data_IF_046643139521
#
_entry.id   IF_046643139521
#
_cell.length_a   1.000
_cell.length_b   1.000
_cell.length_c   1.000
_cell.angle_alpha   90.00
_cell.angle_beta   90.00
_cell.angle_gamma   90.00
#
_symmetry.space_group_name_H-M   'P 1'
#
loop_
_entity.id
_entity.type
_entity.pdbx_description
1 polymer ?
#
# COMPACT_ATOMS: atom_id res chain seq x y z
N UNK A 1 20.03 12.49 -4.76
CA UNK A 1 19.14 12.24 -3.18
C UNK A 1 17.85 11.84 -4.02
N UNK A 2 17.63 10.94 -3.98
CA UNK A 2 15.90 10.51 -4.03
C UNK A 2 15.22 10.87 -2.38
N UNK A 3 13.98 11.74 -2.54
CA UNK A 3 13.14 11.25 -1.08
C UNK A 3 11.71 10.86 -1.56
N UNK A 4 11.58 10.20 -0.91
CA UNK A 4 10.23 9.21 -0.83
C UNK A 4 9.42 9.56 0.60
N UNK A 5 8.28 9.65 0.90
CA UNK A 5 7.39 9.80 1.86
C UNK A 5 6.55 8.92 1.27
N UNK A 6 6.18 7.59 2.23
CA UNK A 6 5.27 6.71 2.41
C UNK A 6 4.11 6.83 3.15
N UNK A 7 2.90 7.40 2.52
CA UNK A 7 1.72 7.41 3.48
C UNK A 7 0.68 6.51 3.14
N UNK A 8 0.44 5.44 3.81
CA UNK A 8 -0.50 4.61 3.97
C UNK A 8 -1.21 3.77 5.01
N UNK A 9 -1.52 3.08 5.93
CA UNK A 9 -2.27 2.06 6.40
C UNK A 9 -0.64 1.68 7.56
N UNK A 10 -1.04 0.37 8.12
CA UNK A 10 -0.20 0.14 8.83
C UNK A 10 1.11 -0.54 8.45
N UNK A 11 0.52 -0.87 6.66
CA UNK A 11 2.00 -1.26 6.18
C UNK A 11 3.33 -0.52 5.81
N UNK A 12 1.99 0.48 5.69
CA UNK A 12 3.29 1.60 5.17
C UNK A 12 4.66 2.39 6.45
N UNK A 13 4.27 2.00 7.54
CA UNK A 13 5.28 2.12 8.89
C UNK A 13 6.27 0.83 8.03
N UNK A 14 6.24 -0.17 8.45
CA UNK A 14 6.82 -1.37 8.21
C UNK A 14 7.63 -0.93 6.40
N UNK A 15 7.18 -0.49 5.91
CA UNK A 15 7.98 -0.14 4.37
C UNK A 15 8.64 1.15 4.64
N UNK A 16 8.19 2.17 5.12
CA UNK A 16 9.09 2.90 5.50
C UNK A 16 10.42 3.07 6.37
N UNK A 17 10.18 1.62 7.31
CA UNK A 17 11.71 1.32 7.80
C UNK A 17 12.42 0.45 6.85
N UNK A 18 11.85 -0.67 5.83
CA UNK A 18 11.94 -1.09 5.23
C UNK A 18 13.32 -0.22 4.05
N UNK A 19 12.64 0.70 3.59
CA UNK A 19 13.44 1.92 2.91
C UNK A 19 14.78 2.44 3.41
N UNK A 20 14.45 2.99 5.03
CA UNK A 20 15.40 3.39 5.18
C UNK A 20 16.50 2.60 5.35
N UNK A 21 16.52 1.33 6.00
CA UNK A 21 17.30 0.39 5.80
C UNK A 21 17.96 0.09 5.01
N UNK A 22 16.78 -0.51 3.84
CA UNK A 22 17.60 -0.58 2.32
C UNK A 22 18.70 0.41 2.00
N UNK A 23 18.34 2.12 2.18
CA UNK A 23 19.35 3.40 2.11
C UNK A 23 20.75 2.72 2.61
N UNK A 24 20.38 2.44 4.00
CA UNK A 24 21.58 2.35 4.99
C UNK A 24 22.25 1.09 4.66
N UNK A 25 21.82 0.27 4.19
CA UNK A 25 22.19 -0.95 3.79
C UNK A 25 23.15 -1.62 2.42
N UNK A 26 22.41 -0.73 1.41
CA UNK A 26 23.34 -0.92 0.46
C UNK A 26 23.48 0.86 -0.02
N UNK A 27 23.59 1.68 0.60
CA UNK A 27 24.35 3.04 0.32
C UNK A 27 23.36 3.85 -0.87
N UNK A 28 22.64 3.41 -1.00
CA UNK A 28 21.49 4.12 -1.64
C UNK A 28 21.44 4.99 -1.46
N UNK A 29 21.56 6.53 -2.34
CA UNK A 29 21.36 8.46 -2.27
C UNK A 29 19.62 8.45 -2.20
N UNK A 30 18.95 8.18 -0.84
CA UNK A 30 17.98 8.12 -0.47
C UNK A 30 17.62 8.68 0.81
N UNK A 31 16.58 9.81 0.85
CA UNK A 31 15.93 9.41 2.22
C UNK A 31 14.52 9.25 2.11
N UNK A 32 13.92 8.74 3.64
CA UNK A 32 12.44 8.27 3.33
C UNK A 32 11.62 8.76 4.65
N UNK A 33 11.08 8.68 4.86
CA UNK A 33 9.75 8.83 5.80
C UNK A 33 8.45 8.58 5.75
N UNK A 34 7.33 8.07 6.75
CA UNK A 34 6.45 7.66 6.52
C UNK A 34 4.95 8.52 7.21
N UNK A 35 4.15 9.00 7.12
CA UNK A 35 3.05 8.94 7.69
C UNK A 35 1.93 7.82 7.34
N UNK A 36 1.56 7.02 8.58
CA UNK A 36 1.23 6.46 9.04
C UNK A 36 -0.43 6.63 9.75
N UNK A 37 -1.73 5.86 9.08
CA UNK A 37 -2.98 6.07 9.64
C UNK A 37 -3.66 4.43 9.61
N UNK A 38 -2.90 3.85 10.64
CA UNK A 38 -3.28 2.53 11.13
C UNK A 38 -4.59 2.34 11.18
N UNK A 39 -5.23 0.97 10.92
CA UNK A 39 -6.48 0.84 10.74
C UNK A 39 -7.71 1.67 9.68
N UNK A 40 -6.68 2.77 8.73
CA UNK A 40 -7.63 2.94 7.97
C UNK A 40 -7.79 2.67 6.71
N UNK A 41 -8.50 2.93 6.45
CA UNK A 41 -9.13 2.27 4.86
C UNK A 41 -8.94 3.14 3.86
N UNK A 42 -8.53 3.13 2.56
CA UNK A 42 -8.62 4.29 1.45
C UNK A 42 -10.16 4.71 0.74
N UNK A 43 -11.33 4.33 1.67
CA UNK A 43 -12.39 4.68 1.50
C UNK A 43 -12.78 6.23 2.34
N UNK A 44 -11.85 5.76 3.31
CA UNK A 44 -12.05 6.99 4.79
C UNK A 44 -10.96 7.87 5.00
N UNK A 45 -10.37 8.08 3.65
CA UNK A 45 -8.94 8.88 3.69
C UNK A 45 -9.75 10.48 3.49
N UNK A 46 -9.72 11.49 4.24
CA UNK A 46 -9.95 12.60 4.39
C UNK A 46 -8.55 13.28 4.33
N UNK A 47 -7.27 13.66 3.79
CA UNK A 47 -6.18 14.29 3.59
C UNK A 47 -6.19 15.37 4.46
N UNK A 48 -7.04 16.01 4.04
CA UNK A 48 -7.37 17.51 4.46
C UNK A 48 -6.97 17.90 6.13
N UNK A 49 -7.77 17.15 6.58
CA UNK A 49 -7.86 16.63 8.28
C UNK A 49 -6.86 16.34 9.01
N UNK A 50 -5.69 15.00 7.52
CA UNK A 50 -4.76 14.15 8.56
C UNK A 50 -3.40 14.40 8.30
N UNK A 51 -3.01 15.63 7.22
CA UNK A 51 -1.73 15.83 6.76
C UNK A 51 -1.61 17.03 6.64
N UNK A 52 -1.11 18.02 7.14
CA UNK A 52 -0.35 19.39 7.28
C UNK A 52 0.62 19.23 5.54
N UNK A 53 -0.42 19.19 4.44
CA UNK A 53 0.66 19.41 3.25
C UNK A 53 2.15 20.25 3.44
N UNK A 54 2.21 21.71 3.98
CA UNK A 54 3.13 22.07 4.22
C UNK A 54 4.56 21.68 4.67
N UNK A 55 4.28 20.38 5.47
CA UNK A 55 5.39 19.56 5.60
C UNK A 55 5.82 18.46 4.80
N UNK A 56 5.55 18.65 3.71
CA UNK A 56 5.77 17.56 3.04
C UNK A 56 6.91 18.39 1.38
N UNK A 57 7.93 17.72 1.15
CA UNK A 57 9.04 18.69 0.51
C UNK A 57 8.68 18.56 -1.18
N UNK A 58 8.49 20.02 -1.98
CA UNK A 58 8.25 19.69 -3.52
C UNK A 58 8.61 19.04 -4.11
N UNK A 59 10.01 18.22 -3.88
CA UNK A 59 10.99 17.22 -4.28
C UNK A 59 10.51 15.95 -4.18
N UNK A 60 9.67 15.42 -3.43
CA UNK A 60 9.31 14.14 -2.46
C UNK A 60 8.22 13.47 -3.31
N UNK A 61 8.78 12.02 -3.82
CA UNK A 61 7.70 11.28 -4.49
C UNK A 61 7.26 10.28 -3.28
N UNK A 62 5.83 10.70 -3.47
CA UNK A 62 4.56 9.83 -2.77
C UNK A 62 4.54 8.44 -3.28
N UNK A 63 4.55 8.07 -1.90
CA UNK A 63 4.54 6.60 -2.34
C UNK A 63 3.05 5.72 -1.48
N UNK A 64 2.28 6.09 -2.19
CA UNK A 64 0.75 6.05 -1.43
C UNK A 64 0.37 4.14 -1.05
N UNK A 65 0.18 3.34 -0.10
CA UNK A 65 0.46 2.07 0.40
C UNK A 65 -1.04 2.09 1.28
N UNK A 66 -2.31 2.38 0.69
CA UNK A 66 -3.93 1.66 1.14
C UNK A 66 -4.00 0.82 0.87
N UNK A 67 -5.32 0.50 1.07
CA UNK A 67 -6.19 -0.59 -0.32
C UNK A 67 -6.39 -2.02 0.70
N UNK A 68 -5.45 -2.39 1.57
CA UNK A 68 -5.15 -4.41 1.98
C UNK A 68 -6.77 -3.76 2.98
N UNK A 69 -6.91 -3.11 4.15
CA UNK A 69 -8.34 -3.29 4.84
C UNK A 69 -9.03 -3.33 3.95
N UNK A 70 -9.59 -2.51 2.79
CA UNK A 70 -10.53 -2.32 1.64
C UNK A 70 -10.74 -3.96 1.18
N UNK A 71 -9.73 -3.78 0.15
CA UNK A 71 -9.95 -5.68 -0.19
C UNK A 71 -10.13 -6.26 0.76
N UNK A 72 -10.06 -6.43 1.97
CA UNK A 72 -10.39 -7.72 2.59
C UNK A 72 -11.35 -7.47 3.72
N UNK A 73 -12.14 -5.97 3.79
CA UNK A 73 -13.10 -5.76 4.25
C UNK A 73 -14.21 -4.64 3.69
N UNK A 74 -13.92 -3.77 3.53
CA UNK A 74 -14.71 -2.96 3.01
C UNK A 74 -15.51 -2.81 1.57
N UNK A 75 -13.99 -3.36 0.62
CA UNK A 75 -15.00 -3.30 -0.27
C UNK A 75 -16.41 -4.00 -0.88
N UNK A 76 -15.95 -5.27 -0.35
CA UNK A 76 -17.42 -6.28 -0.56
C UNK A 76 -18.36 -6.32 0.29
N UNK A 77 -18.30 -5.00 0.82
CA UNK A 77 -19.50 -4.08 1.50
C UNK A 77 -20.22 -3.49 0.58
N UNK A 78 -19.30 -2.84 0.05
CA UNK A 78 -19.83 -1.73 -1.27
C UNK A 78 -20.53 -1.95 -2.42
N UNK A 79 -21.83 -1.48 -2.47
CA UNK A 79 -22.37 -1.78 -4.04
C UNK A 79 -21.76 -1.62 -5.44
N UNK A 80 -21.35 -0.38 -5.10
CA UNK A 80 -20.14 0.54 -6.07
C UNK A 80 -19.15 0.35 -5.83
N UNK A 81 -18.16 -0.64 -5.73
CA UNK A 81 -17.13 -1.01 -4.97
C UNK A 81 -15.84 0.25 -6.32
N UNK A 82 -16.43 0.21 -7.66
CA UNK A 82 -15.66 1.17 -8.45
C UNK A 82 -15.40 2.57 -7.95
N UNK A 83 -16.21 2.77 -7.58
CA UNK A 83 -16.33 4.25 -7.42
C UNK A 83 -15.67 4.74 -6.41
N UNK A 84 -15.90 3.81 -4.66
CA UNK A 84 -15.00 3.51 -4.24
C UNK A 84 -13.78 3.88 -3.89
N UNK A 85 -12.79 2.95 -5.04
CA UNK A 85 -11.79 3.01 -5.38
C UNK A 85 -11.26 4.35 -6.59
N UNK A 86 -12.31 4.72 -7.09
CA UNK A 86 -11.96 5.97 -8.18
C UNK A 86 -11.82 7.17 -7.15
N UNK A 87 -12.98 7.01 -6.20
CA UNK A 87 -12.24 8.56 -5.28
C UNK A 87 -11.43 8.65 -4.42
N UNK A 88 -11.05 7.21 -3.95
CA UNK A 88 -9.92 7.10 -3.38
C UNK A 88 -8.44 8.08 -3.89
N UNK A 89 -8.58 7.08 -5.29
CA UNK A 89 -7.30 7.92 -6.72
C UNK A 89 -7.45 9.25 -6.55
N UNK A 90 -9.04 9.69 -6.91
CA UNK A 90 -9.20 11.48 -7.55
C UNK A 90 -8.80 11.45 -6.20
N UNK A 91 -9.18 11.55 -5.20
CA UNK A 91 -8.76 12.06 -4.05
C UNK A 91 -6.71 12.66 -3.41
N UNK A 92 -6.59 11.57 -3.35
CA UNK A 92 -5.28 11.39 -3.53
C UNK A 92 -4.24 12.33 -4.95
N UNK A 93 -4.75 11.84 -6.10
CA UNK A 93 -4.05 12.75 -6.80
C UNK A 93 -4.66 14.45 -6.77
N UNK A 94 -5.58 14.85 -5.97
CA UNK A 94 -5.76 16.35 -6.19
C UNK A 94 -5.41 16.37 -4.77
N UNK A 95 -4.55 16.04 -3.79
CA UNK A 95 -4.43 16.32 -2.66
C UNK A 95 -3.08 16.22 -2.70
N UNK A 96 -1.93 15.71 -3.19
CA UNK A 96 -1.10 15.47 -3.79
C UNK A 96 -0.64 16.10 -4.99
N UNK A 97 -1.37 16.53 -5.61
CA UNK A 97 -1.30 17.89 -6.94
C UNK A 97 0.67 18.13 -7.20
N UNK A 98 1.00 18.07 -8.10
CA UNK A 98 2.49 18.59 -8.46
C UNK A 98 3.53 18.15 -7.94
N UNK A 99 3.05 16.69 -7.43
CA UNK A 99 4.06 15.90 -6.39
C UNK A 99 3.98 14.70 -7.74
N UNK A 100 5.26 13.82 -7.35
CA UNK A 100 5.46 12.84 -7.97
C UNK A 100 4.86 11.57 -7.34
N UNK A 101 3.48 10.63 -7.98
CA UNK A 101 2.77 9.84 -7.19
C UNK A 101 3.18 8.25 -7.56
N UNK A 102 3.50 7.48 -6.83
CA UNK A 102 3.61 6.12 -6.77
C UNK A 102 2.38 5.48 -6.02
N UNK A 103 1.03 4.73 -6.80
CA UNK A 103 0.98 3.89 -5.96
C UNK A 103 1.19 2.03 -5.51
N UNK A 104 1.45 1.89 -4.42
CA UNK A 104 1.28 0.58 -4.14
C UNK A 104 0.05 -0.24 -4.33
N UNK A 105 0.24 -1.53 -5.15
CA UNK A 105 -1.19 -2.17 -5.34
C UNK A 105 -1.50 -3.43 -4.30
N UNK A 106 -2.60 -2.77 -3.59
CA UNK A 106 -3.03 -3.28 -2.21
C UNK A 106 -2.70 -5.20 -3.14
N UNK A 107 -1.75 -5.99 -2.05
CA UNK A 107 -1.77 -7.14 -2.55
C UNK A 107 -2.45 -8.32 -1.40
N UNK A 108 -3.36 -9.50 -1.83
CA UNK A 108 -3.82 -10.23 -0.66
C UNK A 108 -3.50 -11.49 -0.13
N UNK A 109 -3.06 -11.43 0.96
CA UNK A 109 -2.57 -12.66 1.30
C UNK A 109 -3.45 -14.01 0.51
N UNK A 110 -2.35 -14.95 0.08
CA UNK A 110 -3.04 -16.22 -0.28
C UNK A 110 -3.22 -17.45 0.30
N UNK A 111 -4.02 -16.92 1.59
CA UNK A 111 -4.40 -17.51 3.06
C UNK A 111 -5.89 -17.24 3.26
N UNK A 112 -6.59 -18.18 3.07
CA UNK A 112 -8.12 -18.25 3.92
C UNK A 112 -8.49 -18.24 4.91
N UNK A 113 -8.19 -18.42 5.95
CA UNK A 113 -7.76 -18.06 6.97
C UNK A 113 -6.92 -17.74 7.83
N UNK A 114 -7.14 -16.36 8.11
CA UNK A 114 -5.87 -15.85 8.93
C UNK A 114 -6.30 -16.05 10.36
N UNK A 115 -4.70 -16.77 10.76
CA UNK A 115 -4.83 -17.37 12.56
C UNK A 115 -4.75 -16.00 13.40
N UNK A 116 -5.34 -15.22 12.94
CA UNK A 116 -5.53 -13.63 14.02
C UNK A 116 -6.78 -14.22 15.65
N UNK A 117 -6.34 -14.41 16.42
CA UNK A 117 -6.75 -14.72 17.62
C UNK A 117 -7.54 -13.16 17.74
N UNK A 118 -7.83 -12.24 16.72
CA UNK A 118 -8.71 -11.02 17.03
C UNK A 118 -10.01 -11.46 17.04
N UNK A 119 -11.11 -10.72 17.94
CA UNK A 119 -12.70 -11.03 17.86
C UNK A 119 -12.82 -10.77 16.76
N UNK A 120 -12.65 -10.87 15.36
CA UNK A 120 -13.52 -10.60 13.78
C UNK A 120 -14.37 -11.52 14.06
N UNK A 121 -15.47 -11.10 13.56
CA UNK A 121 -16.57 -11.82 12.88
C UNK A 121 -15.95 -12.74 12.05
N UNK A 122 -16.72 -14.32 11.84
CA UNK A 122 -15.69 -14.91 11.01
C UNK A 122 -16.50 -14.50 9.53
N UNK A 123 -17.61 -14.17 9.67
CA UNK A 123 -18.12 -13.56 8.51
C UNK A 123 -17.31 -12.31 7.78
N UNK A 124 -16.67 -11.53 8.22
CA UNK A 124 -15.50 -10.62 7.24
C UNK A 124 -15.07 -11.17 6.91
N UNK A 125 -14.13 -12.45 6.72
CA UNK A 125 -13.15 -13.19 6.16
C UNK A 125 -13.56 -13.85 5.09
N UNK A 126 -12.78 -12.63 3.66
CA UNK A 126 -13.76 -13.30 2.65
C UNK A 126 -12.22 -14.33 2.21
N UNK A 127 -12.61 -15.32 1.22
CA UNK A 127 -11.70 -16.40 0.58
C UNK A 127 -10.59 -15.31 -0.11
N UNK A 128 -9.46 -15.95 -0.81
CA UNK A 128 -8.29 -15.05 -1.41
C UNK A 128 -9.05 -14.80 -3.11
N UNK A 129 -9.88 -15.90 -3.29
CA UNK A 129 -10.38 -15.67 -4.65
C UNK A 129 -11.54 -13.89 -4.55
N UNK A 130 -12.41 -14.24 -3.46
CA UNK A 130 -12.63 -12.79 -3.30
C UNK A 130 -12.44 -11.41 -3.35
N UNK A 131 -11.08 -11.55 -2.55
CA UNK A 131 -9.64 -10.50 -2.13
C UNK A 131 -9.07 -10.07 -3.59
N UNK A 132 -8.98 -11.32 -4.01
CA UNK A 132 -8.26 -10.92 -5.56
C UNK A 132 -8.93 -10.15 -6.82
N UNK A 133 -10.29 -10.53 -6.62
CA UNK A 133 -11.52 -9.88 -7.53
C UNK A 133 -11.21 -8.22 -7.25
N UNK A 134 -11.29 -7.73 -5.64
CA UNK A 134 -11.66 -6.46 -4.94
C UNK A 134 -9.90 -5.81 -5.18
N UNK A 135 -8.68 -6.70 -5.04
CA UNK A 135 -7.22 -6.28 -5.65
C UNK A 135 -7.72 -5.85 -7.51
N UNK A 136 -8.43 -6.72 -7.95
CA UNK A 136 -8.85 -6.22 -9.47
C UNK A 136 -9.73 -4.73 -9.39
N UNK A 137 -10.40 -4.61 -9.50
CA UNK A 137 -10.91 -2.96 -8.98
C UNK A 137 -9.46 -2.06 -8.42
N UNK A 138 -8.68 -2.28 -7.59
CA UNK A 138 -7.63 -1.53 -7.74
C UNK A 138 -7.13 -1.19 -8.73
N UNK A 139 -6.71 -2.56 -9.28
CA UNK A 139 -5.74 -2.30 -10.18
C UNK A 139 -6.44 -1.67 -11.59
N UNK A 140 -7.38 -1.82 -12.10
CA UNK A 140 -7.86 -1.04 -13.03
C UNK A 140 -7.88 0.38 -12.55
N UNK A 141 -8.47 1.03 -11.36
CA UNK A 141 -8.09 2.23 -10.93
C UNK A 141 -7.03 3.14 -10.83
N UNK A 142 -6.14 1.97 -10.06
CA UNK A 142 -4.63 2.78 -9.88
C UNK A 142 -4.22 3.12 -11.74
N UNK A 143 -4.05 1.90 -12.49
CA UNK A 143 -3.79 2.00 -13.95
C UNK A 143 -4.50 2.86 -14.61
N UNK A 144 -5.88 3.39 -14.69
CA UNK A 144 -6.50 3.83 -15.20
C UNK A 144 -6.04 5.72 -14.63
N UNK A 145 -5.65 6.27 -13.52
CA UNK A 145 -5.39 7.36 -13.16
C UNK A 145 -3.84 7.64 -14.17
N UNK A 146 -3.09 6.94 -14.47
CA UNK A 146 -1.72 7.00 -15.44
C UNK A 146 -0.38 7.30 -14.70
N UNK A 147 -0.58 6.88 -13.45
CA UNK A 147 0.86 7.05 -12.00
C UNK A 147 1.01 5.89 -12.34
N UNK A 148 2.55 5.91 -11.76
CA UNK A 148 3.22 4.60 -11.26
C UNK A 148 2.53 3.66 -10.16
N UNK A 149 2.57 2.57 -10.76
CA UNK A 149 1.93 1.06 -9.97
C UNK A 149 2.86 0.27 -9.73
N UNK A 150 3.12 0.10 -8.04
CA UNK A 150 3.95 -0.80 -7.67
C UNK A 150 3.18 -2.24 -7.54
N UNK A 151 3.24 -3.11 -8.00
CA UNK A 151 3.03 -4.56 -7.72
C UNK A 151 3.90 -5.45 -6.90
N UNK A 152 3.22 -6.08 -5.55
CA UNK A 152 4.30 -6.06 -4.42
C UNK A 152 4.73 -7.57 -5.17
N UNK A 153 3.79 -8.17 -5.41
CA UNK A 153 4.08 -9.65 -6.37
C UNK A 153 4.76 -9.61 -7.01
N UNK A 154 4.97 -8.77 -8.27
CA UNK A 154 5.77 -8.45 -9.29
C UNK A 154 7.01 -8.01 -8.77
N UNK A 155 7.16 -6.92 -8.15
CA UNK A 155 8.42 -6.73 -7.28
C UNK A 155 9.44 -7.45 -6.46
N UNK A 156 8.75 -8.82 -5.56
CA UNK A 156 9.13 -9.82 -5.13
C UNK A 156 9.68 -10.94 -6.13
N UNK A 157 8.75 -11.16 -6.79
CA UNK A 157 9.32 -12.16 -8.00
C UNK A 157 8.83 -13.51 -7.78
N UNK A 158 7.26 -13.01 -6.99
CA UNK A 158 6.77 -14.49 -6.56
C UNK A 158 5.53 -14.36 -7.20
N UNK A 159 4.75 -15.78 -7.24
CA UNK A 159 3.05 -15.71 -7.81
C UNK A 159 2.26 -15.15 -7.14
N UNK A 160 2.47 -15.54 -5.43
CA UNK A 160 1.26 -14.89 -4.52
C UNK A 160 2.11 -14.86 -3.61
N UNK A 161 1.37 -14.12 -2.26
CA UNK A 161 1.56 -14.05 -1.03
C UNK A 161 1.13 -14.81 0.05
N UNK A 162 1.66 -15.87 0.34
CA UNK A 162 1.72 -16.98 1.39
C UNK A 162 2.30 -16.75 2.53
N UNK A 163 2.12 -17.90 3.39
CA UNK A 163 2.90 -17.82 4.71
C UNK A 163 4.24 -17.89 4.76
N UNK A 164 4.67 -18.23 3.60
CA UNK A 164 6.54 -17.84 3.21
C UNK A 164 6.79 -16.53 3.42
N UNK A 165 5.90 -15.47 2.98
CA UNK A 165 6.29 -14.30 2.62
C UNK A 165 5.73 -13.40 3.63
N UNK A 166 4.67 -14.17 4.87
CA UNK A 166 4.59 -13.34 5.69
C UNK A 166 4.18 -14.24 7.31
N UNK A 167 4.46 -13.16 8.70
CA UNK A 167 4.51 -14.22 9.89
C UNK A 167 3.20 -14.34 10.37
N UNK A 168 1.71 -13.12 9.84
CA UNK A 168 1.00 -13.20 10.66
C UNK A 168 -0.10 -12.84 9.53
N UNK A 169 0.60 -13.83 8.48
CA UNK A 169 -1.06 -13.76 7.53
C UNK A 169 -1.90 -12.11 6.79
N UNK A 170 -1.04 -11.19 6.99
CA UNK A 170 -1.70 -9.98 6.74
C UNK A 170 -0.21 -9.36 6.05
N UNK A 171 1.09 -8.90 6.93
CA UNK A 171 2.67 -8.63 7.27
C UNK A 171 3.18 -8.71 6.56
N UNK A 172 3.94 -8.61 5.51
CA UNK A 172 5.53 -9.06 4.94
C UNK A 172 6.55 -9.45 5.83
N UNK A 173 6.90 -10.46 5.78
CA UNK A 173 8.52 -10.39 6.60
C UNK A 173 9.13 -9.56 5.75
N UNK A 174 10.09 -8.92 7.05
CA UNK A 174 11.13 -8.22 6.94
C UNK A 174 11.90 -8.60 6.08
N UNK A 175 12.20 -9.66 6.15
CA UNK A 175 13.73 -9.49 4.65
C UNK A 175 12.88 -9.69 3.26
N UNK A 176 11.77 -9.75 3.05
CA UNK A 176 11.50 -9.22 1.82
C UNK A 176 11.05 -7.48 1.81
N UNK A 177 10.79 -7.23 3.08
CA UNK A 177 10.98 -5.28 2.75
C UNK A 177 12.01 -5.14 2.47
N UNK A 178 12.71 -5.68 2.71
CA UNK A 178 14.32 -5.26 2.39
C UNK A 178 14.66 -5.51 0.73
N UNK A 179 14.31 -6.69 0.37
CA UNK A 179 14.07 -6.76 -1.45
C UNK A 179 12.91 -5.45 -1.75
N UNK A 180 11.87 -5.92 -1.32
CA UNK A 180 10.85 -4.55 -1.72
C UNK A 180 11.20 -3.33 -1.61
N UNK A 181 11.89 -2.53 -0.73
CA UNK A 181 12.70 -1.42 -0.56
C UNK A 181 13.81 -0.86 -1.77
N UNK A 182 14.58 -2.11 -1.95
CA UNK A 182 15.39 -1.80 -3.12
C UNK A 182 15.11 -2.01 -4.66
N UNK A 183 13.99 -2.37 -4.66
CA UNK A 183 13.00 -2.39 -5.93
C UNK A 183 12.30 -1.37 -6.34
N UNK A 184 11.93 -0.62 -4.93
CA UNK A 184 10.94 0.58 -4.73
C UNK A 184 11.84 1.77 -5.22
N UNK A 185 13.45 2.22 -4.54
CA UNK A 185 14.19 2.57 -4.82
C UNK A 185 14.60 3.10 -6.76
N UNK A 186 14.48 1.61 -7.22
CA UNK A 186 15.28 1.80 -8.35
C UNK A 186 13.51 2.04 -9.51
N UNK A 187 12.49 1.67 -8.69
CA UNK A 187 11.56 2.14 -9.34
C UNK A 187 10.96 3.34 -9.50
N UNK A 188 11.30 4.14 -8.46
CA UNK A 188 10.59 5.98 -8.28
C UNK A 188 11.92 6.33 -8.92
N UNK A 189 11.87 7.65 -10.19
CA UNK A 189 12.67 8.58 -10.61
C UNK A 189 12.56 9.60 -9.73
#
# INVERSE_FOLDING_TARGET
MKNITVVGDSHASALGVALSEASRLYKLDMFSNSIVFSGRSAYTLDYETLIDRSNIQHDTTILLNFGECDIRRHLPKHKNAEQVVEKYVNTSLKFFDGLNIVFMLPTPQAIDQLTYEFNYNKDDWHTFDRRLKQQTIFYEALKNSGQKVIDIVDALGVDRLSWEESDDGCHLKRSLLLKLGVYIYNAVD
#
